data_IF_593118301239
#
_entry.id   IF_593118301239
#
_cell.length_a   1.000
_cell.length_b   1.000
_cell.length_c   1.000
_cell.angle_alpha   90.00
_cell.angle_beta   90.00
_cell.angle_gamma   90.00
#
_symmetry.space_group_name_H-M   'P 1'
#
loop_
_entity.id
_entity.type
_entity.pdbx_description
1 polymer ?
#
# COMPACT_ATOMS: atom_id res chain seq x y z
N UNK A 1 -0.54 12.46 -26.29
CA UNK A 1 -1.87 11.73 -26.35
C UNK A 1 -2.84 12.83 -25.46
N UNK A 2 -4.14 13.41 -25.91
CA UNK A 2 -4.75 13.84 -24.86
C UNK A 2 -5.01 13.37 -23.51
N UNK A 3 -5.71 12.85 -23.12
CA UNK A 3 -5.66 11.77 -22.01
C UNK A 3 -4.60 11.68 -21.20
N UNK A 4 -3.38 11.83 -21.57
CA UNK A 4 -2.48 12.12 -20.39
C UNK A 4 -2.42 13.73 -20.50
N UNK A 5 -2.98 14.63 -21.06
CA UNK A 5 -3.10 15.83 -20.36
C UNK A 5 -3.94 16.27 -19.50
N UNK A 6 -5.01 15.47 -19.49
CA UNK A 6 -6.15 15.54 -18.94
C UNK A 6 -6.25 14.79 -17.45
N UNK A 7 -5.41 13.54 -17.63
CA UNK A 7 -5.34 13.10 -16.22
C UNK A 7 -4.52 13.33 -15.29
N UNK A 8 -3.11 14.64 -16.12
CA UNK A 8 -2.41 15.85 -15.08
C UNK A 8 -3.09 16.41 -14.80
N UNK A 9 -4.22 17.32 -15.81
CA UNK A 9 -5.40 18.01 -15.18
C UNK A 9 -6.18 17.31 -14.02
N UNK A 10 -6.47 16.77 -14.12
CA UNK A 10 -7.54 15.76 -13.00
C UNK A 10 -6.69 15.97 -11.47
N UNK A 11 -5.65 15.55 -12.09
CA UNK A 11 -4.57 14.66 -10.32
C UNK A 11 -4.37 16.89 -10.01
N UNK A 12 -4.10 17.78 -10.76
CA UNK A 12 -3.27 19.07 -10.38
C UNK A 12 -4.21 19.50 -10.00
N UNK A 13 -5.89 19.49 -10.61
CA UNK A 13 -6.73 20.22 -10.01
C UNK A 13 -7.28 19.51 -9.16
N UNK A 14 -7.32 18.64 -8.36
CA UNK A 14 -7.74 18.16 -7.19
C UNK A 14 -6.67 18.53 -6.37
N UNK A 15 -5.48 18.10 -6.65
CA UNK A 15 -4.23 18.10 -5.35
C UNK A 15 -4.44 20.14 -5.33
N UNK A 16 -5.06 21.06 -6.25
CA UNK A 16 -5.02 22.79 -6.12
C UNK A 16 -6.43 22.75 -5.20
N UNK A 17 -7.27 22.29 -5.24
CA UNK A 17 -8.78 22.01 -4.48
C UNK A 17 -8.59 21.41 -3.32
N UNK A 18 -7.93 20.44 -3.11
CA UNK A 18 -7.20 20.32 -1.43
C UNK A 18 -6.31 20.58 -0.94
N UNK A 19 -5.74 21.64 -1.70
CA UNK A 19 -4.83 22.63 -0.72
C UNK A 19 -5.76 23.88 -0.78
N UNK A 20 -6.98 24.41 -1.15
CA UNK A 20 -7.33 25.52 -1.22
C UNK A 20 -8.65 25.38 0.02
N UNK A 21 -9.05 23.72 -0.13
CA UNK A 21 -9.96 23.07 1.40
C UNK A 21 -9.19 23.24 2.64
N UNK A 22 -8.93 22.02 2.50
CA UNK A 22 -7.78 21.60 3.68
C UNK A 22 -6.65 22.22 3.94
N UNK A 23 -5.94 23.46 3.53
CA UNK A 23 -5.23 24.32 4.22
C UNK A 23 -5.78 25.38 5.18
N UNK A 24 -6.89 26.01 4.46
CA UNK A 24 -8.22 26.77 5.15
C UNK A 24 -8.67 26.35 6.56
N UNK A 25 -8.75 24.65 6.53
CA UNK A 25 -9.44 23.96 7.50
C UNK A 25 -8.50 24.17 8.70
N UNK A 26 -7.20 24.04 8.85
CA UNK A 26 -6.17 24.02 9.36
C UNK A 26 -6.18 25.34 10.48
N UNK A 27 -6.19 24.88 11.76
CA UNK A 27 -6.04 25.92 13.11
C UNK A 27 -4.64 26.77 12.67
N UNK A 28 -3.90 27.16 11.94
CA UNK A 28 -3.02 27.78 11.17
C UNK A 28 -2.60 27.56 9.81
N UNK A 29 -3.50 27.54 8.69
CA UNK A 29 -3.40 27.70 7.41
C UNK A 29 -1.32 28.19 7.23
N UNK A 30 -0.92 27.12 5.87
CA UNK A 30 0.04 27.22 5.81
C UNK A 30 0.61 28.10 4.63
N UNK A 31 0.61 29.41 4.61
CA UNK A 31 0.17 30.49 3.49
C UNK A 31 1.86 31.07 3.49
N UNK A 32 2.22 32.30 2.52
CA UNK A 32 3.10 33.38 2.35
C UNK A 32 2.15 34.64 2.32
N UNK A 33 2.50 35.24 2.66
CA UNK A 33 2.12 37.11 2.80
C UNK A 33 1.84 37.11 1.08
N UNK A 34 3.07 36.82 0.07
CA UNK A 34 2.78 37.29 -1.34
C UNK A 34 1.58 36.16 -2.08
N UNK A 35 1.35 35.13 -1.16
CA UNK A 35 0.33 34.02 -1.78
C UNK A 35 1.63 33.12 -2.71
N UNK A 36 2.45 33.25 -2.68
CA UNK A 36 3.26 32.14 -3.44
C UNK A 36 3.19 30.78 -2.65
N UNK A 37 2.66 30.68 -1.79
CA UNK A 37 2.48 28.96 -0.70
C UNK A 37 0.99 29.60 -0.19
N UNK A 38 0.30 28.77 -0.47
CA UNK A 38 -1.94 28.52 -0.27
C UNK A 38 -2.44 28.97 -1.48
N UNK A 39 -3.36 28.49 -1.20
CA UNK A 39 -4.53 28.80 -2.54
C UNK A 39 -5.90 29.50 -1.49
N UNK A 40 -6.20 30.51 -1.71
CA UNK A 40 -7.70 31.25 -1.21
C UNK A 40 -8.50 30.00 -1.40
N UNK A 41 -8.95 29.82 -0.05
CA UNK A 41 -10.39 28.90 0.32
C UNK A 41 -11.37 28.65 -0.93
N UNK A 42 -11.93 30.11 -1.70
CA UNK A 42 -12.89 30.22 -2.51
C UNK A 42 -12.89 29.68 -4.00
N UNK A 43 -11.40 29.10 -4.10
CA UNK A 43 -11.20 28.52 -5.28
C UNK A 43 -11.16 27.25 -5.44
N UNK A 44 -11.64 26.46 -4.38
CA UNK A 44 -11.66 25.27 -4.06
C UNK A 44 -12.69 24.59 -4.88
N UNK A 45 -14.08 25.06 -4.96
CA UNK A 45 -15.22 24.17 -5.67
C UNK A 45 -14.64 24.81 -7.40
N UNK A 46 -13.78 25.98 -7.78
CA UNK A 46 -13.14 25.78 -9.41
C UNK A 46 -12.39 24.58 -10.06
N UNK A 47 -11.21 24.03 -8.51
CA UNK A 47 -10.76 23.67 -8.86
C UNK A 47 -11.20 22.16 -8.98
N UNK A 48 -12.32 21.88 -7.98
CA UNK A 48 -12.85 20.17 -8.48
C UNK A 48 -13.82 19.83 -9.29
N UNK A 49 -14.29 20.98 -9.93
CA UNK A 49 -15.02 20.79 -10.99
C UNK A 49 -14.07 20.78 -12.13
N UNK A 50 -13.00 21.21 -12.18
CA UNK A 50 -12.27 21.17 -13.36
C UNK A 50 -11.88 19.69 -13.26
N UNK A 51 -11.07 19.25 -11.77
CA UNK A 51 -10.92 17.72 -11.94
C UNK A 51 -11.63 16.85 -12.05
N UNK A 52 -13.14 17.07 -11.91
CA UNK A 52 -14.27 16.43 -12.18
C UNK A 52 -14.80 16.13 -13.79
N UNK A 53 -14.49 17.31 -13.96
CA UNK A 53 -15.00 17.30 -15.47
C UNK A 53 -13.57 16.72 -16.67
N UNK A 54 -12.33 16.51 -16.17
CA UNK A 54 -11.37 15.97 -17.29
C UNK A 54 -11.41 14.56 -16.77
N UNK A 55 -11.89 14.24 -15.68
CA UNK A 55 -12.14 12.71 -15.44
C UNK A 55 -13.22 12.19 -15.63
N UNK A 56 -13.96 12.98 -15.92
CA UNK A 56 -15.51 12.32 -16.40
C UNK A 56 -15.23 11.90 -18.15
N UNK A 57 -14.43 13.38 -18.93
CA UNK A 57 -13.67 13.12 -19.99
C UNK A 57 -13.03 11.53 -20.26
N UNK A 58 -11.77 11.63 -19.51
CA UNK A 58 -11.26 10.21 -19.71
C UNK A 58 -11.79 8.78 -19.38
N UNK A 59 -12.89 8.83 -18.34
CA UNK A 59 -13.66 8.14 -18.20
C UNK A 59 -14.60 6.99 -19.18
N UNK A 60 -14.70 8.54 -20.28
CA UNK A 60 -15.83 8.06 -21.34
C UNK A 60 -14.71 8.20 -22.68
N UNK A 61 -13.35 8.10 -22.19
CA UNK A 61 -12.52 7.67 -23.45
C UNK A 61 -12.36 6.58 -23.84
N UNK A 62 -10.96 5.60 -24.11
CA UNK A 62 -10.84 4.27 -24.84
C UNK A 62 -10.26 3.61 -23.69
N UNK A 63 -10.32 3.96 -22.60
CA UNK A 63 -9.74 3.23 -21.59
C UNK A 63 -10.59 2.24 -20.68
N UNK A 64 -10.07 1.35 -20.26
CA UNK A 64 -11.35 0.31 -19.30
C UNK A 64 -10.56 -0.54 -18.07
N UNK A 65 -11.01 -0.74 -16.92
CA UNK A 65 -10.42 -1.28 -15.64
C UNK A 65 -9.82 -2.61 -16.26
N UNK A 66 -8.87 -2.88 -15.91
CA UNK A 66 -8.23 -4.33 -16.37
C UNK A 66 -9.36 -5.14 -15.90
N UNK A 67 -9.01 -6.07 -16.50
CA UNK A 67 -9.74 -7.40 -16.08
C UNK A 67 -9.89 -8.85 -17.46
N UNK A 68 -8.74 -9.19 -17.32
CA UNK A 68 -8.77 -9.86 -18.20
C UNK A 68 -8.19 -11.45 -17.96
N UNK A 69 -8.52 -11.70 -16.35
CA UNK A 69 -8.05 -12.35 -15.60
C UNK A 69 -9.41 -12.93 -14.96
N UNK A 70 -9.97 -14.26 -14.42
CA UNK A 70 -11.01 -14.76 -13.36
C UNK A 70 -10.75 -14.13 -12.13
N UNK A 71 -9.40 -14.36 -11.62
CA UNK A 71 -9.05 -13.94 -10.53
C UNK A 71 -9.21 -12.60 -10.23
N UNK A 72 -9.37 -12.14 -9.31
CA UNK A 72 -9.76 -10.61 -9.39
C UNK A 72 -8.18 -10.28 -8.38
N UNK A 73 -7.51 -11.06 -7.72
CA UNK A 73 -6.24 -10.42 -7.41
C UNK A 73 -5.18 -10.68 -8.29
N UNK A 74 -5.53 -11.19 -8.93
CA UNK A 74 -4.45 -11.95 -10.26
C UNK A 74 -4.57 -10.89 -11.11
N UNK A 75 -6.13 -10.06 -11.35
CA UNK A 75 -6.33 -9.26 -12.46
C UNK A 75 -5.45 -7.95 -12.12
N UNK A 76 -5.73 -7.78 -10.47
CA UNK A 76 -4.89 -6.37 -9.80
C UNK A 76 -3.24 -6.28 -10.10
N UNK A 77 -2.50 -7.41 -9.86
CA UNK A 77 -1.28 -7.43 -10.09
C UNK A 77 -1.05 -7.69 -11.76
N UNK A 78 -1.29 -7.96 -12.44
CA UNK A 78 -1.46 -8.34 -14.15
C UNK A 78 -1.53 -6.75 -14.82
N UNK A 79 -2.34 -6.12 -14.28
CA UNK A 79 -2.62 -4.95 -14.62
C UNK A 79 -1.32 -4.13 -14.52
N UNK A 80 -0.29 -3.98 -14.26
CA UNK A 80 1.19 -3.64 -13.97
C UNK A 80 2.44 -4.53 -14.28
N UNK A 81 2.33 -5.80 -14.42
CA UNK A 81 3.01 -6.20 -14.75
C UNK A 81 3.10 -7.11 -16.26
N UNK A 82 1.49 -6.99 -16.74
CA UNK A 82 1.36 -7.02 -17.54
C UNK A 82 1.42 -5.96 -18.86
N UNK A 83 2.26 -5.96 -20.09
CA UNK A 83 2.02 -4.68 -21.02
C UNK A 83 0.36 -4.80 -21.98
N UNK A 84 -0.67 -5.58 -21.44
CA UNK A 84 -2.03 -5.58 -21.98
C UNK A 84 -3.11 -4.93 -21.28
N UNK A 85 -4.21 -4.86 -21.69
CA UNK A 85 -5.02 -3.67 -21.67
C UNK A 85 -5.16 -2.78 -21.84
N UNK A 86 -6.04 -1.70 -20.95
CA UNK A 86 -6.55 0.00 -21.52
C UNK A 86 -6.25 0.32 -20.40
N UNK A 87 -6.34 0.22 -19.31
CA UNK A 87 -6.10 0.95 -17.75
C UNK A 87 -5.10 1.75 -18.00
N UNK A 88 -3.88 1.29 -18.44
CA UNK A 88 -2.89 2.59 -18.26
C UNK A 88 -2.98 3.45 -18.81
N UNK A 89 -2.55 4.81 -19.00
CA UNK A 89 -2.95 6.09 -19.70
C UNK A 89 -1.51 6.55 -19.92
N UNK A 90 -0.86 6.55 -18.87
CA UNK A 90 0.80 7.19 -19.46
C UNK A 90 1.55 6.09 -18.66
N UNK A 91 3.10 5.77 -18.97
CA UNK A 91 3.75 5.04 -18.46
C UNK A 91 4.73 5.13 -19.13
N UNK A 92 6.14 5.16 -18.26
CA UNK A 92 7.15 4.54 -18.08
C UNK A 92 7.56 3.37 -19.08
N UNK A 93 7.53 2.93 -20.61
CA UNK A 93 7.80 1.85 -21.01
C UNK A 93 9.22 1.20 -20.98
N UNK A 94 9.28 0.14 -20.35
CA UNK A 94 10.78 -0.45 -20.09
C UNK A 94 10.94 -1.49 -21.25
N UNK A 95 11.66 -1.66 -21.99
CA UNK A 95 12.10 -2.62 -23.17
C UNK A 95 13.34 -3.18 -22.27
N UNK A 96 13.49 -4.85 -22.56
CA UNK A 96 14.81 -5.53 -22.45
C UNK A 96 15.40 -5.52 -23.85
N UNK A 97 16.71 -4.78 -23.34
CA UNK A 97 17.95 -4.61 -24.23
C UNK A 97 17.82 -3.15 -24.79
N UNK A 98 16.92 -2.09 -24.01
CA UNK A 98 16.95 -0.61 -24.20
C UNK A 98 17.53 -0.36 -23.20
N UNK A 99 16.32 -0.43 -21.78
CA UNK A 99 16.44 0.11 -20.86
C UNK A 99 15.34 -0.67 -19.99
N UNK A 100 15.83 -1.21 -18.52
CA UNK A 100 15.46 -2.04 -17.62
C UNK A 100 14.77 -1.23 -16.22
N UNK A 101 14.78 -1.91 -15.79
CA UNK A 101 14.47 -1.51 -13.72
C UNK A 101 15.00 -3.27 -12.85
N UNK A 102 15.47 -2.85 -11.85
CA UNK A 102 15.74 -3.77 -10.73
C UNK A 102 15.02 -3.91 -9.69
N UNK A 103 13.39 -3.27 -9.79
CA UNK A 103 12.67 -3.11 -9.10
C UNK A 103 12.10 -5.24 -8.54
N UNK A 104 12.05 -5.71 -9.44
CA UNK A 104 11.70 -7.14 -8.88
C UNK A 104 13.25 -7.76 -8.34
N UNK A 105 14.25 -7.67 -9.02
CA UNK A 105 15.61 -8.08 -8.47
C UNK A 105 15.78 -7.70 -6.99
N UNK A 106 15.49 -5.99 -6.64
CA UNK A 106 15.77 -5.21 -5.15
C UNK A 106 14.65 -6.18 -4.19
N UNK A 107 13.34 -6.77 -4.75
CA UNK A 107 12.08 -7.16 -3.90
C UNK A 107 11.90 -8.55 -4.25
N UNK A 108 12.18 -9.35 -4.85
CA UNK A 108 11.60 -10.48 -5.29
C UNK A 108 11.90 -11.63 -3.75
N UNK A 109 11.05 -12.52 -3.73
CA UNK A 109 10.92 -13.12 -2.42
C UNK A 109 12.45 -14.09 -2.20
N UNK A 110 12.64 -14.39 -1.06
CA UNK A 110 14.07 -14.79 -1.26
C UNK A 110 14.61 -15.84 -1.44
N UNK A 111 13.26 -17.19 -1.24
CA UNK A 111 13.47 -18.74 -2.07
C UNK A 111 13.31 -17.92 -3.68
N UNK A 112 12.89 -17.12 -4.09
CA UNK A 112 12.57 -17.33 -5.59
C UNK A 112 13.79 -16.01 -6.40
N UNK A 113 14.82 -16.02 -5.35
CA UNK A 113 15.81 -14.84 -5.98
C UNK A 113 16.79 -15.70 -7.37
N UNK A 114 17.23 -15.37 -8.83
CA UNK A 114 17.43 -15.68 -9.78
C UNK A 114 18.95 -15.32 -9.69
N UNK A 115 19.20 -14.13 -8.77
CA UNK A 115 20.99 -13.94 -8.66
C UNK A 115 20.80 -13.67 -6.80
N UNK A 116 21.91 -14.59 -6.02
CA UNK A 116 21.73 -14.37 -4.44
C UNK A 116 22.36 -13.06 -4.08
N UNK A 117 21.88 -11.78 -4.71
CA UNK A 117 22.44 -10.18 -4.36
C UNK A 117 21.51 -9.63 -4.11
N UNK A 118 19.97 -9.90 -3.85
CA UNK A 118 19.56 -8.39 -3.01
C UNK A 118 17.82 -9.57 -2.85
N UNK A 119 17.07 -9.28 -1.82
CA UNK A 119 15.55 -9.22 -1.75
C UNK A 119 15.10 -8.42 -0.52
N UNK A 120 13.47 -8.18 -0.46
CA UNK A 120 12.86 -7.62 0.51
C UNK A 120 13.37 -6.43 1.19
N UNK A 121 14.00 -5.13 0.08
CA UNK A 121 13.73 -3.95 0.44
C UNK A 121 13.06 -2.84 0.59
N UNK A 122 11.66 -3.77 -0.11
CA UNK A 122 10.39 -2.79 0.53
C UNK A 122 9.86 -4.36 1.55
N UNK A 123 9.08 -3.74 2.69
CA UNK A 123 8.33 -4.49 3.55
C UNK A 123 6.70 -3.86 3.75
N UNK A 124 5.66 -4.50 3.12
CA UNK A 124 4.37 -3.51 3.41
C UNK A 124 4.45 -4.03 4.93
N UNK A 125 3.84 -2.98 5.48
CA UNK A 125 3.29 -2.81 7.12
C UNK A 125 2.20 -3.58 7.22
N UNK A 126 1.67 -3.89 8.58
CA UNK A 126 0.67 -4.46 8.55
C UNK A 126 -0.64 -3.41 8.76
N UNK A 127 -0.55 -2.49 9.36
CA UNK A 127 -1.25 -1.05 8.82
C UNK A 127 -1.84 -0.68 7.19
N UNK A 128 -0.86 -0.85 6.84
CA UNK A 128 -1.02 -1.32 4.70
C UNK A 128 -2.23 -2.63 4.46
N UNK A 129 -1.88 -3.87 5.37
CA UNK A 129 -2.61 -5.13 5.21
C UNK A 129 -3.86 -4.64 5.67
N UNK A 130 -3.69 -4.08 6.85
CA UNK A 130 -5.30 -3.99 7.60
C UNK A 130 -6.37 -2.64 6.82
N UNK A 131 -5.41 -2.25 5.68
CA UNK A 131 -5.99 -1.02 5.49
C UNK A 131 -6.83 -2.02 3.88
N UNK A 132 -6.86 -3.28 3.46
CA UNK A 132 -7.85 -3.77 2.48
C UNK A 132 -9.01 -4.52 3.61
N UNK A 133 -10.29 -3.70 3.36
CA UNK A 133 -11.23 -4.72 4.24
C UNK A 133 -11.82 -5.62 3.32
N UNK A 134 -12.34 -6.52 4.24
CA UNK A 134 -13.31 -7.98 3.97
C UNK A 134 -14.60 -7.83 3.21
N UNK A 135 -14.48 -8.45 1.90
CA UNK A 135 -15.51 -8.44 0.76
C UNK A 135 -17.05 -8.42 1.40
N UNK A 136 -17.30 -8.90 2.59
CA UNK A 136 -18.44 -8.81 3.30
C UNK A 136 -18.98 -7.47 3.48
N UNK A 137 -17.54 -6.36 3.32
CA UNK A 137 -17.79 -4.47 3.85
C UNK A 137 -17.35 -4.44 5.46
N UNK A 138 -16.88 -5.41 6.36
CA UNK A 138 -16.18 -5.40 7.59
C UNK A 138 -14.81 -4.93 7.69
N UNK A 139 -14.62 -4.23 8.66
CA UNK A 139 -13.26 -3.75 8.81
C UNK A 139 -12.02 -4.86 8.20
N UNK A 140 -11.10 -3.75 7.66
CA UNK A 140 -9.53 -5.12 7.43
C UNK A 140 -8.89 -5.01 8.28
N UNK A 141 -9.33 -4.94 9.66
CA UNK A 141 -8.94 -5.17 10.99
C UNK A 141 -8.36 -6.77 11.13
N UNK A 142 -7.30 -7.72 10.82
CA UNK A 142 -7.28 -8.87 11.17
C UNK A 142 -7.32 -9.15 12.70
N UNK A 143 -7.99 -10.36 12.54
CA UNK A 143 -8.42 -11.49 13.72
C UNK A 143 -7.75 -11.97 14.71
N UNK A 144 -6.29 -11.73 14.87
CA UNK A 144 -5.78 -12.68 15.97
C UNK A 144 -5.79 -13.01 17.22
N UNK A 145 -6.64 -12.19 17.85
CA UNK A 145 -6.67 -12.33 19.33
C UNK A 145 -8.32 -12.37 19.23
N UNK A 146 -9.33 -12.90 19.90
CA UNK A 146 -10.47 -12.68 19.93
C UNK A 146 -10.82 -11.32 21.08
N UNK A 147 -12.39 -11.63 21.75
CA UNK A 147 -12.06 -9.76 22.61
C UNK A 147 -12.43 -10.57 24.02
N UNK A 148 -11.64 -11.37 24.11
CA UNK A 148 -10.99 -12.01 25.85
C UNK A 148 -9.04 -11.80 25.75
N UNK A 149 -8.92 -11.29 24.59
CA UNK A 149 -7.11 -11.08 24.31
C UNK A 149 -6.35 -12.81 24.09
N UNK A 150 -7.06 -13.46 24.17
CA UNK A 150 -6.68 -15.11 23.58
C UNK A 150 -6.50 -14.96 22.09
N UNK A 151 -5.46 -15.57 21.61
CA UNK A 151 -4.98 -15.58 20.25
C UNK A 151 -6.26 -16.33 19.79
N UNK A 152 -6.62 -16.73 18.61
CA UNK A 152 -7.11 -17.25 17.36
C UNK A 152 -6.58 -18.20 17.14
N UNK A 153 -6.68 -19.18 17.00
CA UNK A 153 -6.25 -20.34 16.13
C UNK A 153 -6.69 -20.86 14.77
N UNK A 154 -5.95 -20.99 13.70
CA UNK A 154 -6.29 -21.24 12.32
C UNK A 154 -5.95 -22.25 11.52
N UNK A 155 -6.80 -22.83 10.90
CA UNK A 155 -6.04 -24.36 10.63
C UNK A 155 -4.90 -24.01 9.15
N UNK A 156 -4.82 -23.29 8.57
CA UNK A 156 -3.90 -23.38 7.60
C UNK A 156 -3.07 -21.52 8.16
N UNK A 157 -2.13 -21.76 7.79
CA UNK A 157 -1.31 -20.28 7.70
C UNK A 157 -1.91 -19.37 6.44
N UNK A 158 -2.61 -18.89 5.84
CA UNK A 158 -3.73 -17.76 5.24
C UNK A 158 -5.27 -17.80 6.05
N UNK A 159 -5.39 -18.63 6.66
CA UNK A 159 -6.99 -18.59 6.82
C UNK A 159 -7.06 -16.97 7.57
N UNK A 160 -6.20 -16.49 8.12
CA UNK A 160 -6.44 -15.16 8.78
C UNK A 160 -6.52 -14.01 7.99
N UNK A 161 -6.27 -13.94 6.25
CA UNK A 161 -6.52 -13.34 4.60
C UNK A 161 -8.04 -13.59 4.37
N UNK A 162 -8.44 -14.57 4.72
CA UNK A 162 -9.53 -15.05 4.10
C UNK A 162 -10.79 -13.76 3.85
N UNK A 163 -11.64 -14.24 3.20
CA UNK A 163 -12.49 -13.43 2.73
C UNK A 163 -11.87 -11.76 2.40
N UNK A 164 -10.62 -11.22 1.87
CA UNK A 164 -10.04 -10.13 1.95
C UNK A 164 -10.52 -9.36 0.61
N UNK A 165 -10.59 -7.90 0.65
CA UNK A 165 -10.24 -7.42 -0.72
C UNK A 165 -9.10 -7.30 -1.86
N UNK A 166 -9.42 -8.29 -2.88
CA UNK A 166 -9.10 -9.42 -3.70
C UNK A 166 -7.47 -8.19 -3.99
N UNK A 167 -7.46 -6.98 -4.04
CA UNK A 167 -6.09 -6.21 -4.12
C UNK A 167 -5.14 -6.36 -2.85
N UNK A 168 -5.26 -6.89 -2.06
CA UNK A 168 -4.81 -7.62 -0.97
C UNK A 168 -3.21 -8.52 -1.71
N UNK A 169 -3.98 -9.30 -2.23
CA UNK A 169 -3.41 -10.52 -3.05
C UNK A 169 -2.72 -9.72 -4.48
N UNK A 170 -2.66 -8.72 -4.93
CA UNK A 170 -2.31 -7.90 -6.37
C UNK A 170 -1.27 -7.45 -5.76
N UNK A 171 -1.29 -7.01 -4.31
CA UNK A 171 -0.50 -6.24 -3.99
C UNK A 171 0.93 -6.22 -2.55
N UNK A 172 0.27 -7.63 -2.37
CA UNK A 172 1.02 -8.24 -0.75
C UNK A 172 1.36 -9.67 -1.04
N UNK A 173 2.49 -10.28 -0.86
CA UNK A 173 2.59 -11.50 -0.40
C UNK A 173 3.03 -11.46 0.72
N UNK A 174 1.95 -12.44 1.03
CA UNK A 174 1.54 -12.76 2.63
C UNK A 174 1.54 -14.31 2.51
N UNK A 175 1.57 -14.80 4.25
CA UNK A 175 2.28 -15.84 5.01
C UNK A 175 1.13 -17.10 4.02
N UNK A 176 1.51 -17.97 3.01
CA UNK A 176 0.64 -18.81 2.59
C UNK A 176 -0.04 -18.42 1.51
N UNK A 177 0.71 -17.76 0.72
CA UNK A 177 0.28 -17.53 -0.64
C UNK A 177 1.93 -17.88 -1.54
N UNK A 178 1.21 -17.95 -3.11
CA UNK A 178 2.69 -18.20 -3.68
C UNK A 178 2.65 -17.13 -4.88
N UNK A 179 4.19 -17.14 -5.18
CA UNK A 179 4.74 -16.12 -6.52
C UNK A 179 5.34 -17.19 -7.54
N UNK A 180 5.55 -16.91 -8.45
CA UNK A 180 5.87 -17.67 -9.77
C UNK A 180 5.69 -19.13 -10.19
N UNK A 181 4.33 -19.39 -9.58
CA UNK A 181 3.89 -21.03 -9.38
C UNK A 181 4.80 -21.77 -8.06
N UNK A 182 5.46 -21.09 -7.21
CA UNK A 182 5.89 -21.65 -5.89
C UNK A 182 5.46 -21.08 -4.57
N UNK A 183 5.16 -21.82 -3.50
CA UNK A 183 4.82 -21.42 -2.00
C UNK A 183 5.45 -20.43 -2.03
N UNK A 184 5.74 -20.24 -0.95
CA UNK A 184 6.55 -18.78 -0.30
C UNK A 184 6.32 -19.14 1.45
N UNK A 185 7.51 -19.35 1.83
CA UNK A 185 7.49 -20.13 3.21
C UNK A 185 7.33 -18.73 4.08
N UNK A 186 6.29 -18.23 4.83
CA UNK A 186 6.63 -17.04 5.79
C UNK A 186 5.77 -17.33 6.83
N UNK A 187 6.53 -18.54 7.44
CA UNK A 187 6.28 -18.34 9.04
C UNK A 187 7.28 -18.11 9.46
N UNK A 188 7.45 -17.32 10.61
CA UNK A 188 8.46 -16.97 12.04
C UNK A 188 8.73 -17.49 12.48
N UNK A 189 8.47 -18.81 13.00
CA UNK A 189 8.59 -19.50 14.23
C UNK A 189 7.59 -20.40 15.01
N UNK A 190 7.98 -21.21 15.77
CA UNK A 190 6.97 -21.90 16.68
C UNK A 190 6.29 -21.48 17.68
N UNK A 191 5.39 -21.29 18.34
CA UNK A 191 4.35 -21.26 19.41
C UNK A 191 4.40 -22.54 20.60
N UNK A 192 5.54 -22.30 21.44
CA UNK A 192 4.81 -23.30 22.53
C UNK A 192 3.82 -23.02 23.53
N UNK A 193 2.98 -23.70 24.30
CA UNK A 193 2.81 -23.17 26.11
C UNK A 193 3.38 -23.41 26.88
N UNK A 194 3.79 -22.02 27.47
CA UNK A 194 4.57 -21.59 28.57
C UNK A 194 3.77 -22.51 30.34
N UNK A 195 5.05 -23.05 31.20
CA UNK A 195 4.59 -23.26 32.32
C UNK A 195 3.56 -21.89 32.99
N UNK A 196 4.13 -20.65 32.40
CA UNK A 196 3.13 -19.09 32.85
C UNK A 196 1.95 -19.54 32.43
N UNK A 197 1.39 -19.97 31.48
CA UNK A 197 -0.16 -20.29 30.75
C UNK A 197 -0.22 -19.09 29.99
N UNK A 198 1.10 -19.35 29.21
CA UNK A 198 0.72 -17.84 27.89
C UNK A 198 1.64 -18.75 27.09
N UNK A 199 1.52 -18.27 25.79
CA UNK A 199 2.15 -18.86 24.34
C UNK A 199 4.09 -18.10 24.48
N UNK A 200 4.52 -19.02 24.19
CA UNK A 200 6.19 -18.47 24.23
C UNK A 200 6.76 -18.97 22.75
N UNK A 201 7.06 -17.57 22.07
CA UNK A 201 7.38 -17.52 20.53
C UNK A 201 9.05 -17.80 20.90
N UNK A 202 9.16 -19.32 19.64
CA UNK A 202 10.36 -19.40 19.54
C UNK A 202 11.21 -19.26 17.72
N UNK A 203 12.21 -18.34 17.29
CA UNK A 203 12.31 -18.88 16.16
C UNK A 203 13.85 -19.73 15.92
N UNK A 204 14.21 -20.53 14.71
CA UNK A 204 15.59 -21.31 14.34
C UNK A 204 16.89 -20.77 14.08
N UNK A 205 17.95 -20.58 15.22
CA UNK A 205 18.58 -19.83 14.99
C UNK A 205 19.07 -20.11 13.01
N UNK A 206 18.56 -20.63 11.99
CA UNK A 206 18.93 -20.73 10.85
C UNK A 206 17.37 -20.66 10.31
N UNK A 207 17.11 -19.98 8.57
CA UNK A 207 15.93 -20.09 7.83
C UNK A 207 15.93 -21.21 7.11
N UNK A 208 14.30 -21.96 7.39
CA UNK A 208 14.61 -23.31 7.46
C UNK A 208 14.55 -24.44 7.46
N UNK A 209 14.66 -24.36 9.16
CA UNK A 209 15.08 -25.59 9.91
C UNK A 209 13.49 -26.15 10.39
N UNK A 210 13.61 -27.01 10.72
CA UNK A 210 12.77 -28.02 11.39
C UNK A 210 13.13 -27.73 12.75
N UNK A 211 11.81 -27.67 13.80
CA UNK A 211 12.07 -27.77 14.96
C UNK A 211 11.66 -29.97 15.51
N UNK A 212 12.13 -29.49 16.70
CA UNK A 212 12.67 -30.73 17.30
C UNK A 212 11.34 -31.57 17.18
N UNK A 213 10.39 -31.40 17.42
CA UNK A 213 9.39 -32.43 17.59
C UNK A 213 8.43 -32.83 16.38
N UNK A 214 9.38 -32.37 15.12
CA UNK A 214 8.63 -32.43 13.74
C UNK A 214 8.08 -30.92 13.76
N UNK A 215 8.29 -31.15 11.73
CA UNK A 215 7.40 -29.85 11.19
C UNK A 215 8.48 -28.45 11.26
N UNK A 216 8.29 -27.41 10.06
CA UNK A 216 8.51 -26.69 10.33
C UNK A 216 8.76 -25.35 11.46
N UNK A 217 10.01 -25.11 11.41
CA UNK A 217 10.29 -24.11 12.72
C UNK A 217 10.44 -22.49 12.26
N UNK A 218 11.18 -22.19 11.60
CA UNK A 218 11.25 -20.86 10.88
C UNK A 218 11.67 -21.04 8.74
N UNK A 219 10.47 -20.30 8.61
CA UNK A 219 10.10 -20.54 7.09
C UNK A 219 11.52 -20.40 6.41
N UNK A 220 11.99 -20.35 5.51
CA UNK A 220 12.71 -19.84 4.30
C UNK A 220 12.72 -18.28 3.86
N UNK A 221 11.64 -17.70 3.76
CA UNK A 221 11.09 -16.64 3.66
C UNK A 221 10.41 -16.03 4.62
N UNK A 222 10.29 -16.24 6.02
CA UNK A 222 10.20 -16.16 6.86
C UNK A 222 11.32 -14.76 7.42
N UNK A 223 10.43 -13.95 8.38
CA UNK A 223 11.16 -12.42 9.07
C UNK A 223 12.38 -13.41 10.09
N UNK A 224 13.32 -13.27 10.22
CA UNK A 224 14.09 -13.59 11.42
C UNK A 224 15.14 -12.33 11.60
N UNK A 225 15.33 -12.09 12.99
CA UNK A 225 16.02 -10.44 13.51
C UNK A 225 17.18 -10.33 12.72
N UNK A 226 18.10 -11.44 12.77
CA UNK A 226 19.82 -11.17 12.02
C UNK A 226 19.67 -11.77 10.74
N UNK A 227 18.61 -11.69 9.97
CA UNK A 227 18.52 -12.47 8.22
C UNK A 227 18.72 -10.80 7.33
N UNK A 228 19.31 -11.29 6.62
CA UNK A 228 19.36 -10.84 5.24
C UNK A 228 18.68 -10.96 4.51
N UNK A 229 17.94 -10.04 3.41
CA UNK A 229 16.92 -10.40 2.28
C UNK A 229 15.59 -11.49 2.60
N UNK A 230 15.17 -11.33 3.76
CA UNK A 230 13.75 -11.30 3.92
C UNK A 230 13.36 -10.10 4.53
N UNK A 231 11.95 -10.36 4.77
CA UNK A 231 10.86 -9.28 5.14
C UNK A 231 10.94 -9.10 6.66
N UNK A 232 11.01 -7.93 7.16
CA UNK A 232 11.10 -7.30 8.59
C UNK A 232 9.79 -7.44 8.85
N UNK A 233 8.74 -7.51 8.42
CA UNK A 233 7.14 -7.28 8.57
C UNK A 233 6.31 -8.29 8.37
N UNK A 234 7.09 -9.30 8.38
CA UNK A 234 6.01 -10.76 7.58
C UNK A 234 5.43 -10.56 6.25
N UNK A 235 5.41 -9.49 5.68
CA UNK A 235 5.13 -9.44 4.35
C UNK A 235 6.08 -9.09 3.22
N UNK A 236 5.74 -9.14 1.91
CA UNK A 236 6.57 -8.82 0.36
C UNK A 236 5.93 -8.50 0.04
N UNK A 237 6.46 -7.01 -0.88
CA UNK A 237 5.52 -6.42 -2.08
C UNK A 237 5.21 -7.49 -3.12
N UNK A 238 4.15 -7.15 -3.73
CA UNK A 238 3.91 -8.29 -4.94
C UNK A 238 3.76 -7.42 -6.08
N UNK A 239 2.90 -6.32 -6.00
CA UNK A 239 3.05 -5.04 -6.99
C UNK A 239 4.02 -4.63 -7.63
N UNK A 240 4.38 -4.81 -8.73
CA UNK A 240 5.13 -4.07 -9.45
C UNK A 240 6.43 -5.15 -9.76
N UNK A 241 6.84 -6.16 -8.84
CA UNK A 241 7.61 -7.14 -8.50
C UNK A 241 7.63 -8.60 -10.33
N UNK A 242 8.01 -8.14 -11.24
CA UNK A 242 7.77 -8.81 -12.44
C UNK A 242 7.86 -10.16 -12.14
N UNK A 243 6.68 -11.03 -12.95
CA UNK A 243 7.09 -12.81 -12.60
C UNK A 243 7.56 -13.11 -13.95
N UNK A 244 8.00 -12.07 -15.14
CA UNK A 244 8.67 -12.42 -16.24
C UNK A 244 9.93 -13.63 -15.83
N UNK A 245 10.34 -14.00 -17.04
CA UNK A 245 11.64 -14.89 -16.77
C UNK A 245 12.58 -13.75 -16.95
N UNK A 246 13.68 -14.39 -15.61
CA UNK A 246 15.16 -13.37 -15.34
C UNK A 246 14.74 -12.51 -14.82
N UNK A 247 13.72 -11.88 -14.73
CA UNK A 247 12.87 -10.21 -13.89
C UNK A 247 13.84 -9.77 -13.16
N UNK A 248 14.30 -10.94 -12.08
CA UNK A 248 15.06 -10.64 -10.76
C UNK A 248 16.22 -11.02 -10.98
N UNK A 249 17.50 -11.03 -12.38
CA UNK A 249 18.50 -11.17 -12.74
C UNK A 249 19.20 -9.80 -13.18
N UNK A 250 20.43 -9.53 -12.55
CA UNK A 250 21.16 -8.29 -12.25
C UNK A 250 21.47 -7.97 -14.24
N UNK A 251 21.29 -9.10 -14.91
CA UNK A 251 21.96 -9.11 -16.80
C UNK A 251 20.77 -8.70 -17.28
N UNK A 252 19.98 -9.14 -16.97
CA UNK A 252 18.13 -9.21 -17.84
C UNK A 252 17.09 -7.89 -16.91
N UNK A 253 16.99 -8.43 -16.12
CA UNK A 253 15.98 -7.51 -14.93
C UNK A 253 14.57 -7.16 -15.65
N UNK A 254 13.90 -6.28 -14.70
CA UNK A 254 12.60 -6.14 -15.49
C UNK A 254 12.46 -5.39 -16.51
N UNK A 255 10.84 -5.61 -17.18
CA UNK A 255 10.78 -4.85 -18.09
C UNK A 255 9.11 -3.94 -18.26
N UNK A 256 8.65 -4.68 -16.96
CA UNK A 256 6.63 -4.16 -17.54
C UNK A 256 6.47 -2.64 -17.09
N UNK A 257 5.66 -2.72 -17.06
CA UNK A 257 5.12 -0.71 -17.15
C UNK A 257 5.44 -0.35 -15.93
N UNK A 258 5.94 0.92 -15.80
CA UNK A 258 5.86 1.77 -14.66
C UNK A 258 4.70 3.07 -14.70
N UNK A 259 3.32 3.16 -14.48
CA UNK A 259 2.51 4.28 -15.04
C UNK A 259 2.44 5.23 -13.99
N UNK A 260 2.57 6.14 -14.87
CA UNK A 260 2.55 7.62 -14.33
C UNK A 260 0.84 8.12 -13.85
N UNK A 261 -0.06 7.28 -14.60
CA UNK A 261 -1.42 7.49 -15.09
C UNK A 261 -2.25 6.78 -15.27
N UNK A 262 -3.02 6.04 -14.83
CA UNK A 262 -4.24 4.71 -14.88
C UNK A 262 -5.85 5.45 -14.50
N UNK A 263 -6.59 4.39 -14.65
CA UNK A 263 -7.60 4.84 -14.95
C UNK A 263 -8.35 4.64 -13.54
N UNK A 264 -7.85 3.63 -12.95
CA UNK A 264 -8.61 3.63 -11.18
C UNK A 264 -7.89 4.49 -10.78
N UNK A 265 -7.00 5.92 -10.50
CA UNK A 265 -6.74 6.71 -9.94
C UNK A 265 -7.82 7.67 -10.78
N UNK A 266 -8.07 7.94 -12.01
CA UNK A 266 -8.72 8.70 -12.48
C UNK A 266 -10.41 8.53 -11.77
N UNK A 267 -10.67 7.41 -11.75
CA UNK A 267 -12.43 6.98 -10.70
C UNK A 267 -11.92 7.60 -9.08
N UNK A 268 -10.76 7.50 -8.59
CA UNK A 268 -10.55 8.22 -7.20
C UNK A 268 -10.76 9.67 -7.03
N UNK A 269 -9.86 10.54 -8.47
CA UNK A 269 -10.03 11.88 -8.37
C UNK A 269 -11.43 12.57 -8.80
N UNK A 270 -11.94 11.25 -9.67
CA UNK A 270 -13.95 11.61 -9.71
C UNK A 270 -14.59 11.49 -8.73
N UNK A 271 -14.62 10.31 -7.72
CA UNK A 271 -15.00 10.30 -6.53
C UNK A 271 -14.86 11.34 -5.50
N UNK A 272 -13.59 11.66 -5.19
CA UNK A 272 -12.75 12.69 -4.33
C UNK A 272 -13.64 13.96 -4.60
N UNK A 273 -13.32 14.65 -6.46
CA UNK A 273 -13.96 15.66 -6.39
C UNK A 273 -15.59 15.79 -6.61
N UNK A 274 -15.89 14.42 -6.96
CA UNK A 274 -18.02 14.75 -6.62
C UNK A 274 -18.18 14.76 -5.50
N UNK A 275 -17.64 14.08 -4.93
CA UNK A 275 -18.07 14.20 -2.97
C UNK A 275 -17.77 15.76 -2.51
N UNK A 276 -16.98 16.29 -2.92
CA UNK A 276 -16.35 17.58 -2.43
C UNK A 276 -17.30 18.97 -3.26
N UNK A 277 -17.98 18.72 -4.07
CA UNK A 277 -18.56 18.93 -5.04
C UNK A 277 -20.54 19.04 -4.34
N UNK A 278 -20.36 17.87 -3.37
CA UNK A 278 -21.63 17.65 -2.36
C UNK A 278 -22.74 16.80 -4.34
N UNK A 279 -22.22 16.02 -4.79
CA UNK A 279 -22.33 14.85 -6.03
C UNK A 279 -22.39 13.51 -5.45
N UNK A 280 -23.05 13.19 -4.09
CA UNK A 280 -22.57 11.96 -3.27
C UNK A 280 -23.08 10.73 -4.18
N UNK A 281 -23.83 11.12 -5.41
CA UNK A 281 -24.37 9.72 -5.81
C UNK A 281 -23.52 9.62 -6.81
N UNK A 282 -23.04 10.38 -7.46
CA UNK A 282 -22.05 10.08 -8.64
C UNK A 282 -20.84 9.55 -8.01
N UNK A 283 -20.22 10.28 -6.55
CA UNK A 283 -18.94 10.12 -5.78
C UNK A 283 -19.06 8.54 -5.76
N UNK A 284 -20.37 8.05 -5.42
CA UNK A 284 -20.66 6.91 -4.86
C UNK A 284 -20.49 5.65 -6.07
N UNK A 285 -20.94 5.99 -7.33
CA UNK A 285 -20.32 5.30 -7.97
C UNK A 285 -19.36 5.30 -8.65
N UNK A 286 -18.30 5.90 -8.81
CA UNK A 286 -17.32 5.78 -9.06
C UNK A 286 -16.49 5.04 -8.05
N UNK A 287 -16.30 5.20 -6.79
CA UNK A 287 -15.79 4.50 -5.86
C UNK A 287 -16.33 2.83 -5.98
N UNK A 288 -17.58 2.71 -6.50
CA UNK A 288 -18.20 1.34 -6.55
C UNK A 288 -17.71 0.86 -7.69
N UNK A 289 -17.37 1.23 -8.58
CA UNK A 289 -17.13 0.58 -9.59
C UNK A 289 -15.23 0.20 -9.33
N UNK A 290 -14.61 0.84 -8.88
CA UNK A 290 -12.92 0.08 -8.45
C UNK A 290 -13.48 -1.08 -7.11
N UNK A 291 -14.29 -1.00 -6.11
CA UNK A 291 -14.77 -2.17 -5.39
C UNK A 291 -15.05 -3.62 -5.95
N UNK A 292 -16.10 -3.30 -6.96
CA UNK A 292 -16.68 -4.40 -7.66
C UNK A 292 -15.88 -5.16 -8.60
N UNK A 293 -14.65 -4.21 -9.24
CA UNK A 293 -13.43 -5.01 -9.94
C UNK A 293 -12.38 -5.72 -8.50
N UNK A 294 -12.33 -5.12 -7.77
CA UNK A 294 -11.57 -5.74 -6.52
C UNK A 294 -12.79 -6.38 -5.76
N UNK A 295 -13.31 -7.72 -6.15
CA UNK A 295 -14.34 -8.34 -6.17
C UNK A 295 -15.41 -8.34 -4.64
N UNK A 296 -15.68 -6.95 -4.58
CA UNK A 296 -16.90 -6.76 -3.66
C UNK A 296 -18.00 -6.43 -4.68
N UNK A 297 -19.17 -6.67 -3.37
CA UNK A 297 -20.27 -6.66 -4.15
C UNK A 297 -20.59 -5.27 -4.99
N UNK A 298 -22.00 -5.51 -6.12
CA UNK A 298 -22.42 -4.24 -6.16
C UNK A 298 -22.71 -3.47 -4.94
N UNK A 299 -22.28 -1.61 -5.38
CA UNK A 299 -22.74 -1.21 -4.52
C UNK A 299 -22.53 -1.40 -3.00
N UNK A 300 -21.38 -2.19 -2.78
CA UNK A 300 -20.99 -2.55 -1.21
C UNK A 300 -20.89 -1.19 -0.62
N UNK A 301 -20.77 -0.22 -0.99
CA UNK A 301 -20.51 1.13 0.01
C UNK A 301 -22.29 2.21 -0.16
N UNK A 302 -22.34 1.79 0.71
CA UNK A 302 -24.17 2.58 0.79
C UNK A 302 -23.96 4.04 0.93
N UNK A 303 -23.09 3.88 2.45
CA UNK A 303 -23.44 5.84 2.95
C UNK A 303 -21.61 6.17 2.92
N UNK A 304 -21.26 6.77 1.57
CA UNK A 304 -19.63 7.30 1.14
C UNK A 304 -19.16 8.02 2.64
N UNK A 305 -17.93 8.06 2.56
CA UNK A 305 -17.69 9.25 3.71
C UNK A 305 -16.11 9.56 3.13
N UNK A 306 -15.84 10.55 3.25
CA UNK A 306 -14.00 10.88 3.04
C UNK A 306 -13.24 10.20 3.32
N UNK A 307 -13.25 9.50 4.64
CA UNK A 307 -12.47 8.80 4.91
C UNK A 307 -12.41 7.09 4.43
N UNK A 308 -13.28 7.16 3.50
CA UNK A 308 -14.00 5.92 2.36
C UNK A 308 -13.00 5.78 1.46
N UNK A 309 -13.12 7.35 1.28
CA UNK A 309 -12.39 7.80 -0.24
C UNK A 309 -10.87 7.61 -0.21
N UNK A 310 -10.24 8.13 0.63
CA UNK A 310 -9.12 8.13 1.14
C UNK A 310 -8.47 6.80 1.39
N UNK A 311 -9.00 5.53 2.17
CA UNK A 311 -8.91 4.44 2.40
C UNK A 311 -8.88 3.36 1.10
N UNK A 312 -9.91 3.88 0.16
CA UNK A 312 -9.69 4.00 -0.79
C UNK A 312 -8.43 3.93 -1.83
N UNK A 313 -8.74 5.04 -2.31
CA UNK A 313 -6.92 5.90 -2.55
C UNK A 313 -5.58 4.92 -1.88
N UNK A 314 -5.66 4.88 -0.78
CA UNK A 314 -4.36 3.93 -0.21
C UNK A 314 -4.61 2.81 -0.63
N UNK A 315 -5.21 2.24 -0.87
CA UNK A 315 -5.64 0.57 -1.23
C UNK A 315 -5.19 0.36 -2.51
N UNK A 316 -5.63 1.28 -3.09
CA UNK A 316 -5.57 1.12 -4.97
C UNK A 316 -4.46 1.63 -5.50
N UNK A 317 -4.06 2.87 -4.94
CA UNK A 317 -3.17 3.33 -5.20
C UNK A 317 -1.34 3.31 -4.19
N UNK A 318 -1.69 2.13 -3.40
CA UNK A 318 -0.51 1.45 -2.65
C UNK A 318 1.38 1.13 -4.19
N UNK A 319 1.66 1.84 -3.53
CA UNK A 319 3.23 1.91 -3.94
C UNK A 319 3.34 2.20 -5.72
N UNK A 320 2.45 3.00 -5.69
CA UNK A 320 2.28 4.20 -6.69
C UNK A 320 3.09 5.55 -6.64
N UNK A 321 3.55 5.49 -5.46
CA UNK A 321 3.86 6.85 -4.81
C UNK A 321 2.64 8.26 -4.72
N UNK A 322 1.65 7.68 -4.39
CA UNK A 322 0.56 8.66 -3.77
C UNK A 322 0.56 9.00 -2.68
N UNK A 323 0.68 7.87 -1.65
CA UNK A 323 0.24 8.45 0.13
C UNK A 323 0.98 9.12 0.33
N UNK A 324 1.98 10.00 0.23
CA UNK A 324 2.98 10.55 0.92
C UNK A 324 2.52 12.05 0.46
N UNK A 325 2.32 12.45 -0.86
CA UNK A 325 1.15 13.60 -1.59
C UNK A 325 0.12 13.58 -0.91
N UNK A 326 -0.63 12.73 -1.01
CA UNK A 326 -2.31 12.36 -0.64
C UNK A 326 -2.66 12.92 0.91
N UNK A 327 -1.68 12.59 2.04
CA UNK A 327 -1.33 13.04 3.41
C UNK A 327 -1.17 14.53 3.41
N UNK A 328 -0.49 15.15 2.31
CA UNK A 328 0.39 16.42 2.42
C UNK A 328 -1.10 17.54 2.00
N UNK A 329 -1.71 17.02 1.10
CA UNK A 329 -2.66 17.80 0.36
C UNK A 329 -3.88 18.34 1.20
N UNK A 330 -4.24 16.85 1.81
CA UNK A 330 -5.52 16.56 3.10
C UNK A 330 -5.03 17.40 4.29
N UNK A 331 -3.57 18.03 4.17
CA UNK A 331 -3.26 18.71 5.48
C UNK A 331 -2.97 17.67 6.69
N UNK A 332 -2.97 16.38 6.89
CA UNK A 332 -3.22 15.38 7.64
C UNK A 332 -2.10 14.51 8.25
N UNK A 333 -0.62 14.65 7.46
CA UNK A 333 0.20 14.26 7.58
C UNK A 333 0.94 14.12 8.70
N UNK A 334 1.12 15.49 9.63
CA UNK A 334 1.36 15.44 10.71
C UNK A 334 0.88 15.07 12.13
N UNK A 335 -0.61 14.38 11.38
CA UNK A 335 -1.51 13.81 12.15
C UNK A 335 -1.21 12.44 11.97
N UNK A 336 -1.17 11.92 11.28
CA UNK A 336 -0.88 10.16 10.78
C UNK A 336 0.75 10.07 11.11
N UNK A 337 1.45 10.94 11.14
CA UNK A 337 2.95 10.56 11.42
C UNK A 337 3.46 11.77 12.24
N UNK A 338 2.27 11.70 13.65
CA UNK A 338 3.22 12.67 15.01
C UNK A 338 4.05 12.14 15.42
N UNK A 339 5.23 11.02 15.31
CA UNK A 339 6.12 10.46 16.35
C UNK A 339 5.83 10.04 17.60
N UNK A 340 4.63 9.93 17.81
CA UNK A 340 4.07 9.03 19.33
C UNK A 340 4.25 7.27 19.01
N UNK A 341 5.27 7.14 19.85
CA UNK A 341 5.34 5.69 19.48
C UNK A 341 4.55 4.56 19.91
N UNK A 342 3.19 5.23 20.48
CA UNK A 342 2.15 4.64 20.90
C UNK A 342 1.06 4.99 19.77
N UNK A 343 1.14 5.62 18.80
CA UNK A 343 0.41 5.65 17.31
C UNK A 343 0.47 4.59 16.66
N UNK A 344 -0.69 3.69 16.78
CA UNK A 344 -0.40 2.66 15.54
C UNK A 344 -0.11 3.62 14.01
N UNK A 345 -0.56 4.45 13.43
CA UNK A 345 -0.20 5.37 12.34
C UNK A 345 0.91 5.47 12.12
N UNK A 346 1.47 5.78 13.27
CA UNK A 346 2.96 6.18 13.18
C UNK A 346 3.94 5.51 13.37
N UNK A 347 3.38 4.25 14.02
CA UNK A 347 4.49 2.94 14.61
C UNK A 347 4.76 1.92 13.06
N UNK A 348 5.26 1.53 12.61
CA UNK A 348 5.21 0.62 11.52
C UNK A 348 5.60 -1.04 12.42
N UNK A 349 4.39 -1.35 12.30
CA UNK A 349 4.12 -2.85 12.54
C UNK A 349 4.51 -3.94 11.61
N UNK A 350 4.80 -5.00 11.64
CA UNK A 350 4.24 -6.48 11.06
C UNK A 350 3.65 -7.66 12.06
N UNK A 351 3.39 -8.73 11.09
CA UNK A 351 2.67 -9.72 11.74
C UNK A 351 3.36 -11.03 11.53
N UNK A 352 3.33 -11.58 12.75
CA UNK A 352 4.40 -12.92 12.53
C UNK A 352 3.61 -13.80 12.39
N UNK A 353 3.42 -15.04 11.89
CA UNK A 353 2.80 -16.45 12.17
C UNK A 353 3.65 -17.33 12.60
N UNK A 354 3.06 -18.15 13.65
CA UNK A 354 4.13 -19.56 14.60
C UNK A 354 2.67 -20.13 13.94
N UNK A 355 3.18 -21.50 13.94
CA UNK A 355 2.85 -22.73 14.10
C UNK A 355 2.89 -23.30 15.65
N UNK A 356 1.92 -23.51 16.25
CA UNK A 356 1.42 -24.03 17.59
C UNK A 356 2.01 -24.91 17.48
N UNK A 357 2.78 -25.43 18.51
CA UNK A 357 3.37 -26.68 19.36
C UNK A 357 2.69 -27.17 20.67
N UNK A 358 1.46 -27.92 20.42
CA UNK A 358 1.00 -28.18 22.08
C UNK A 358 0.48 -29.07 21.91
N UNK A 359 0.91 -30.37 21.46
CA UNK A 359 0.33 -31.94 21.62
C UNK A 359 -0.42 -32.32 22.43
N UNK A 360 -1.68 -33.14 21.99
CA UNK A 360 -2.85 -33.03 22.97
C UNK A 360 -3.64 -32.12 22.99
N UNK A 361 -3.48 -30.82 22.74
CA UNK A 361 -4.24 -29.37 22.91
C UNK A 361 -4.80 -29.62 20.99
N UNK A 362 -5.93 -29.19 21.35
CA UNK A 362 -7.34 -28.89 20.19
C UNK A 362 -6.21 -27.51 19.47
N UNK A 363 -5.36 -26.58 19.46
CA UNK A 363 -4.60 -25.97 18.44
C UNK A 363 -3.57 -26.60 18.30
N UNK A 364 -2.96 -27.64 18.25
CA UNK A 364 -1.97 -28.17 17.87
C UNK A 364 -1.73 -28.47 16.91
N UNK A 365 -0.52 -27.80 15.80
CA UNK A 365 -0.21 -27.49 14.43
C UNK A 365 -1.15 -27.11 13.84
N UNK A 366 -1.90 -25.68 14.29
CA UNK A 366 -2.80 -24.69 13.71
C UNK A 366 -1.76 -23.50 13.91
N UNK A 367 -2.13 -22.67 13.72
CA UNK A 367 -1.52 -21.13 13.17
C UNK A 367 -1.91 -19.84 14.05
N UNK A 368 -1.10 -19.44 15.24
CA UNK A 368 -1.73 -18.07 15.76
C UNK A 368 -0.41 -16.67 15.27
N UNK A 369 -0.71 -15.25 15.18
CA UNK A 369 -0.37 -15.00 14.58
C UNK A 369 0.04 -13.31 15.44
N UNK A 370 1.53 -13.40 15.66
CA UNK A 370 1.69 -11.91 16.50
C UNK A 370 2.14 -10.79 15.82
N UNK A 371 1.33 -10.21 16.31
CA UNK A 371 1.85 -7.64 16.25
C UNK A 371 3.08 -7.65 16.55
N UNK A 372 3.92 -7.64 16.30
CA UNK A 372 5.33 -6.85 16.38
C UNK A 372 5.49 -6.00 15.39
N UNK A 373 6.45 -5.40 16.61
CA UNK A 373 7.15 -3.44 16.33
C UNK A 373 8.34 -4.20 15.73
N UNK A 374 9.22 -4.32 14.25
CA UNK A 374 10.41 -5.26 13.23
C UNK A 374 11.28 -3.91 13.70
N UNK A 375 12.70 -5.05 14.48
CA UNK A 375 13.46 -4.48 14.98
C UNK A 375 14.34 -3.16 14.44
N UNK A 376 13.98 -3.41 13.31
CA UNK A 376 14.75 -1.91 11.85
C UNK A 376 13.76 -0.64 11.87
N UNK A 377 12.43 -0.72 12.58
CA UNK A 377 11.61 0.36 12.56
C UNK A 377 11.24 0.63 14.17
N UNK A 378 12.18 1.04 14.94
CA UNK A 378 12.27 1.25 16.00
C UNK A 378 11.42 2.29 16.55
N UNK A 379 10.99 3.46 15.82
CA UNK A 379 10.83 5.05 16.31
C UNK A 379 9.53 5.02 15.14
N UNK A 380 8.58 5.56 15.61
CA UNK A 380 7.12 6.35 15.26
C UNK A 380 8.09 6.53 14.07
N UNK A 381 6.87 7.12 12.85
CA UNK A 381 7.23 8.31 11.88
C UNK A 381 6.77 9.56 12.73
N UNK A 382 8.07 10.90 11.99
CA UNK A 382 7.67 11.88 12.43
C UNK A 382 7.28 13.18 11.40
N UNK A 383 6.55 13.40 10.65
CA UNK A 383 6.33 14.17 10.33
C UNK A 383 5.98 15.55 10.34
N UNK A 384 7.10 16.21 10.72
CA UNK A 384 6.77 18.10 11.03
C UNK A 384 5.95 19.16 9.45
N UNK A 385 5.91 20.09 10.42
CA UNK A 385 5.18 21.19 9.44
C UNK A 385 6.20 21.64 8.32
N UNK A 386 7.28 21.73 9.10
CA UNK A 386 8.63 21.93 7.62
C UNK A 386 8.55 20.82 6.54
N UNK A 387 7.69 19.58 6.51
CA UNK A 387 7.90 18.85 5.16
C UNK A 387 6.71 19.03 4.60
N UNK A 388 5.82 19.99 4.90
CA UNK A 388 4.81 19.86 3.40
C UNK A 388 5.59 20.76 2.69
N UNK A 389 6.59 21.55 2.63
CA UNK A 389 7.29 21.75 1.71
C UNK A 389 8.60 21.51 1.61
N UNK A 390 9.36 21.22 0.68
CA UNK A 390 10.65 20.94 0.63
C UNK A 390 11.93 22.79 0.87
N UNK A 391 13.02 22.64 1.58
CA UNK A 391 13.22 23.44 1.75
C UNK A 391 14.10 24.20 0.02
N UNK A 392 14.35 25.33 -0.20
CA UNK A 392 14.93 26.12 -0.98
C UNK A 392 16.22 26.27 -1.26
N UNK A 393 17.33 26.19 -1.76
CA UNK A 393 18.81 26.43 -1.30
C UNK A 393 19.02 27.38 -1.69
N UNK A 394 19.65 28.12 -0.37
CA UNK A 394 20.18 29.23 0.01
C UNK A 394 20.80 30.04 -1.60
N UNK A 395 21.74 29.39 -2.33
CA UNK A 395 22.46 29.77 -3.31
C UNK A 395 21.03 30.00 -4.53
N UNK A 396 19.85 29.70 -4.45
CA UNK A 396 19.03 29.69 -5.57
C UNK A 396 18.52 31.22 -5.14
N UNK A 397 18.30 31.39 -3.66
CA UNK A 397 17.96 32.50 -3.31
C UNK A 397 18.44 33.71 -3.41
N UNK A 398 19.50 33.58 -3.26
CA UNK A 398 20.98 34.54 -3.38
C UNK A 398 20.74 35.38 -4.43
N UNK A 399 20.44 33.97 -5.84
CA UNK A 399 20.51 34.50 -7.09
C UNK A 399 19.53 35.51 -7.36
N UNK A 400 18.38 35.11 -7.23
CA UNK A 400 17.20 35.73 -7.69
C UNK A 400 16.11 35.85 -6.00
N UNK A 401 16.06 37.13 -5.71
CA UNK A 401 15.99 37.59 -4.72
C UNK A 401 14.14 38.20 -4.67
N UNK A 402 13.61 37.83 -6.01
CA UNK A 402 12.16 37.20 -6.14
C UNK A 402 11.77 35.78 -5.73
N UNK A 403 12.69 35.05 -5.61
CA UNK A 403 11.87 33.93 -4.71
C UNK A 403 12.16 33.65 -3.31
N UNK A 404 11.00 33.57 -2.82
CA UNK A 404 10.32 33.78 -1.75
C UNK A 404 10.61 32.30 -1.03
N UNK A 405 11.26 32.28 0.12
CA UNK A 405 11.65 31.25 0.96
C UNK A 405 10.08 30.18 1.09
N UNK A 406 10.05 29.02 1.12
CA UNK A 406 8.80 28.14 1.71
C UNK A 406 8.83 28.61 3.44
N UNK A 407 8.07 28.12 3.88
CA UNK A 407 7.19 28.27 5.38
C UNK A 407 8.22 27.45 6.29
N UNK A 408 8.24 27.85 7.24
CA UNK A 408 9.52 26.87 8.18
C UNK A 408 10.80 25.96 7.61
N UNK A 409 11.60 26.79 6.86
CA UNK A 409 12.77 26.44 6.46
C UNK A 409 14.08 28.14 6.89
#
# INVERSE_FOLDING_TARGET
NKYTALALESRAMLYAASIAKYNNLMASPITTGGGEVGIPANMATGYYTKSLAASKEIMNGPYALYNENADKGANFYDMLNKKTGAEVIFAKDFVTSLKVHRFAYDNIVRSLTEDNESSSTISPSLSLVESFDYLDGSKGTLHDKNGAGNYVAYQNINDIFANKDARLFGTVIYPGTSFRGRAVSIQAGVATWGANGAYQFTAAPQLGQNYASGGLWTGFDGPLYDAQDVSNTGFYIRKFVSDAPAASTRGTSAANWWPWFRLGEIYLNASEAAFELGQTVDARTYVNKLRERAGFPANSISNLTMDIIRNERRVELAFEDHRYYDLKRWRIAHLVWDGSENDPNAVVYGLYAYRVVRPGHADDGKYIYERVRPARFRKARFFRMANYYASISQDVINKNPKIVRNPFH
#
